data_IF_799295916915
#
_entry.id   IF_799295916915
#
_cell.length_a   1.000
_cell.length_b   1.000
_cell.length_c   1.000
_cell.angle_alpha   90.00
_cell.angle_beta   90.00
_cell.angle_gamma   90.00
#
_symmetry.space_group_name_H-M   'P 1'
#
loop_
_entity.id
_entity.type
_entity.pdbx_description
1 polymer ?
#
# COMPACT_ATOMS: atom_id res chain seq x y z
N UNK A 1 8.60 -24.24 4.75
CA UNK A 1 9.34 -23.08 3.98
C UNK A 1 8.02 -22.40 2.78
N UNK A 2 8.26 -21.38 2.39
CA UNK A 2 7.50 -20.36 1.48
C UNK A 2 7.99 -20.95 0.21
N UNK A 3 7.40 -21.18 -0.85
CA UNK A 3 7.41 -21.64 -2.02
C UNK A 3 7.49 -20.57 -2.97
N UNK A 4 8.87 -20.56 -3.47
CA UNK A 4 9.47 -19.03 -4.36
C UNK A 4 8.53 -19.59 -6.06
N UNK A 5 7.84 -18.55 -6.31
CA UNK A 5 7.04 -18.48 -7.52
C UNK A 5 8.63 -18.24 -8.87
N UNK A 6 9.27 -17.46 -8.59
CA UNK A 6 10.06 -16.79 -9.41
C UNK A 6 11.19 -15.19 -9.01
N UNK A 7 11.66 -15.12 -9.96
CA UNK A 7 12.81 -13.59 -9.51
C UNK A 7 12.68 -12.68 -10.75
N UNK A 8 12.63 -11.46 -10.11
CA UNK A 8 12.28 -10.20 -11.02
C UNK A 8 14.44 -10.05 -11.40
N UNK A 9 14.69 -10.15 -12.16
CA UNK A 9 16.09 -9.92 -12.94
C UNK A 9 16.23 -9.18 -13.80
N UNK A 10 17.78 -8.46 -13.76
CA UNK A 10 18.06 -6.96 -14.37
C UNK A 10 17.08 -7.12 -16.05
N UNK A 11 16.97 -6.27 -16.83
CA UNK A 11 17.19 -4.76 -15.98
C UNK A 11 15.61 -4.27 -15.31
N UNK A 12 14.48 -5.45 -14.80
CA UNK A 12 13.49 -5.75 -14.45
C UNK A 12 13.93 -4.77 -12.73
N UNK A 13 13.47 -3.96 -12.38
CA UNK A 13 13.18 -3.55 -10.72
C UNK A 13 11.73 -4.12 -10.48
N UNK A 14 11.28 -4.06 -8.40
CA UNK A 14 10.31 -4.46 -8.39
C UNK A 14 10.70 -3.86 -6.58
N UNK A 15 9.59 -3.68 -5.64
CA UNK A 15 9.70 -3.48 -4.67
C UNK A 15 8.73 -3.58 -3.55
N UNK A 16 8.63 -4.19 -2.75
CA UNK A 16 7.64 -4.71 -2.38
C UNK A 16 6.27 -3.26 -1.92
N UNK A 17 6.98 -2.26 -1.72
CA UNK A 17 5.92 -1.26 -1.57
C UNK A 17 5.18 -0.35 -2.15
N UNK A 18 5.21 -1.03 -3.45
CA UNK A 18 4.57 -0.93 -4.68
C UNK A 18 3.80 -1.81 -4.80
N UNK A 19 3.73 -2.46 -4.06
CA UNK A 19 2.32 -3.98 -4.33
C UNK A 19 1.74 -3.87 -3.31
N UNK A 20 0.09 -3.72 -3.56
CA UNK A 20 -0.99 -4.11 -2.49
C UNK A 20 -1.88 -5.41 -3.24
N UNK A 21 -2.41 -6.41 -2.36
CA UNK A 21 -3.40 -7.09 -2.98
C UNK A 21 -4.53 -5.87 -2.92
N UNK A 22 -6.00 -5.92 -3.89
CA UNK A 22 -6.66 -5.34 -4.13
C UNK A 22 -8.03 -6.04 -3.34
N UNK A 23 -7.93 -7.44 -4.05
CA UNK A 23 -8.65 -8.60 -3.68
C UNK A 23 -7.99 -10.05 -4.07
N UNK A 24 -8.56 -11.04 -3.64
CA UNK A 24 -7.91 -12.42 -3.57
C UNK A 24 -7.53 -12.62 -5.59
N UNK A 25 -7.55 -12.09 -6.21
CA UNK A 25 -7.33 -12.55 -8.12
C UNK A 25 -6.40 -10.92 -8.02
N UNK A 26 -6.27 -9.58 -7.81
CA UNK A 26 -5.96 -8.90 -8.19
C UNK A 26 -4.66 -7.86 -7.74
N UNK A 27 -3.29 -7.97 -7.93
CA UNK A 27 -2.54 -7.16 -6.99
C UNK A 27 -2.49 -5.98 -8.19
N UNK A 28 -2.58 -5.15 -7.40
CA UNK A 28 -1.72 -3.39 -7.57
C UNK A 28 -0.37 -3.23 -7.63
N UNK A 29 -0.25 -2.74 -8.80
CA UNK A 29 1.27 -2.50 -8.79
C UNK A 29 1.92 -1.01 -9.01
N UNK A 30 2.12 -0.58 -7.92
CA UNK A 30 3.22 0.59 -8.53
C UNK A 30 3.86 0.93 -9.63
N UNK A 31 3.87 1.81 -10.99
CA UNK A 31 5.12 1.59 -11.49
C UNK A 31 5.67 2.88 -11.12
N UNK A 32 7.09 3.12 -10.40
CA UNK A 32 7.48 4.32 -9.93
C UNK A 32 9.15 3.98 -10.14
N UNK A 33 10.02 5.24 -9.71
CA UNK A 33 11.34 5.38 -9.69
C UNK A 33 11.84 4.07 -9.02
N UNK A 34 11.31 2.92 -8.16
CA UNK A 34 11.70 1.94 -7.81
C UNK A 34 11.52 0.47 -7.96
N UNK A 35 10.25 0.84 -9.34
CA UNK A 35 9.64 -0.46 -9.41
C UNK A 35 9.44 -0.22 -11.33
N UNK A 36 9.98 -0.71 -11.96
CA UNK A 36 9.90 -0.29 -13.40
C UNK A 36 8.80 -1.01 -14.38
N UNK A 37 8.99 -0.87 -15.71
CA UNK A 37 8.11 -1.54 -16.87
C UNK A 37 8.23 -2.96 -16.70
N UNK A 38 9.83 -2.81 -16.75
CA UNK A 38 10.11 -4.69 -17.09
C UNK A 38 9.93 -5.16 -15.56
N UNK A 39 9.72 -5.08 -14.68
CA UNK A 39 9.92 -5.34 -13.50
C UNK A 39 8.07 -5.74 -13.14
N UNK A 40 7.29 -5.33 -13.42
CA UNK A 40 6.07 -5.24 -13.83
C UNK A 40 5.64 -6.18 -14.65
N UNK A 41 6.56 -6.46 -16.18
CA UNK A 41 5.76 -7.21 -16.78
C UNK A 41 6.60 -8.96 -16.55
N UNK A 42 7.76 -8.81 -15.72
CA UNK A 42 7.98 -10.30 -15.30
C UNK A 42 7.46 -10.54 -13.93
N UNK A 43 6.79 -9.97 -13.45
CA UNK A 43 6.06 -10.23 -12.22
C UNK A 43 4.71 -10.47 -12.91
N UNK A 44 4.00 -9.46 -14.32
CA UNK A 44 2.64 -10.30 -14.62
C UNK A 44 2.87 -11.81 -15.29
N UNK A 45 3.89 -12.23 -16.02
CA UNK A 45 4.59 -13.09 -16.81
C UNK A 45 4.29 -13.96 -15.44
N UNK A 46 5.13 -13.97 -14.45
CA UNK A 46 5.10 -15.02 -13.19
C UNK A 46 3.58 -15.10 -12.43
N UNK A 47 2.74 -14.32 -12.44
CA UNK A 47 1.40 -14.25 -11.59
C UNK A 47 -0.06 -14.97 -12.55
N UNK A 48 0.76 -14.48 -14.33
CA UNK A 48 -0.33 -15.07 -14.75
C UNK A 48 -0.94 -16.44 -14.81
N UNK A 49 0.12 -17.55 -14.80
CA UNK A 49 -0.69 -18.89 -14.85
C UNK A 49 -1.29 -19.14 -13.11
N UNK A 50 -0.97 -18.07 -12.20
CA UNK A 50 -2.18 -18.78 -10.80
C UNK A 50 -3.27 -17.91 -10.82
N UNK A 51 -3.53 -17.44 -11.89
CA UNK A 51 -4.61 -16.09 -12.19
C UNK A 51 -4.55 -15.06 -10.93
N UNK A 52 -3.60 -14.69 -11.27
CA UNK A 52 -3.71 -13.15 -10.62
C UNK A 52 -3.56 -12.11 -11.64
N UNK A 53 -4.52 -11.02 -11.16
CA UNK A 53 -4.28 -10.09 -12.62
C UNK A 53 -3.61 -8.52 -11.95
N UNK A 54 -2.78 -8.25 -12.45
CA UNK A 54 -1.69 -6.98 -12.18
C UNK A 54 -2.28 -5.75 -12.70
N UNK A 55 -2.51 -4.81 -11.61
CA UNK A 55 -2.76 -3.60 -12.46
C UNK A 55 -1.98 -2.54 -12.26
N UNK A 56 -1.07 -2.18 -13.01
CA UNK A 56 -0.09 -1.06 -12.74
C UNK A 56 -0.71 0.30 -12.65
N UNK A 57 -0.21 1.23 -11.82
CA UNK A 57 -0.75 2.23 -11.33
C UNK A 57 0.83 3.14 -11.72
N UNK A 58 0.58 4.02 -12.37
CA UNK A 58 1.42 4.90 -12.57
C UNK A 58 1.69 5.81 -11.41
N UNK A 59 2.99 6.24 -10.83
CA UNK A 59 2.96 6.86 -9.43
C UNK A 59 3.06 7.94 -10.26
N UNK A 60 2.93 9.18 -9.40
CA UNK A 60 3.62 10.55 -9.70
C UNK A 60 5.07 11.35 -9.28
N UNK A 61 6.07 11.96 -9.77
CA UNK A 61 6.80 12.29 -9.21
C UNK A 61 7.31 12.57 -7.81
N UNK A 62 6.19 13.16 -7.16
CA UNK A 62 6.07 13.50 -6.10
C UNK A 62 7.37 14.76 -5.81
N UNK A 63 8.25 14.09 -4.97
CA UNK A 63 9.64 14.34 -4.17
C UNK A 63 10.61 14.18 -5.26
N UNK A 64 10.82 13.29 -6.53
CA UNK A 64 11.67 12.78 -7.20
C UNK A 64 12.28 11.36 -6.65
N UNK A 65 13.42 10.68 -7.72
CA UNK A 65 13.97 9.92 -7.54
C UNK A 65 15.11 9.48 -5.92
N UNK A 66 15.15 10.40 -5.62
CA UNK A 66 15.93 10.36 -3.77
C UNK A 66 15.13 10.13 -2.82
N UNK A 67 13.41 10.24 -3.31
CA UNK A 67 12.91 9.96 -2.21
C UNK A 67 12.13 8.51 -2.71
N UNK A 68 11.56 7.52 -1.12
CA UNK A 68 11.34 6.37 -1.41
C UNK A 68 9.90 6.26 -0.97
N UNK A 69 9.41 6.25 -2.60
CA UNK A 69 7.45 6.77 -2.79
C UNK A 69 7.40 6.04 -3.62
N UNK A 70 6.56 4.98 -2.61
CA UNK A 70 5.66 3.82 -2.99
C UNK A 70 4.46 4.10 -3.06
N UNK A 71 3.61 2.42 -3.81
CA UNK A 71 2.22 2.67 -4.10
C UNK A 71 1.62 2.75 -2.45
N UNK A 72 2.07 1.61 -1.71
CA UNK A 72 1.58 1.94 -0.77
C UNK A 72 2.07 3.21 0.46
N UNK A 73 2.90 4.11 -0.19
CA UNK A 73 2.49 5.49 0.80
C UNK A 73 1.55 6.39 0.22
N UNK A 74 0.42 6.18 -0.31
CA UNK A 74 -1.03 6.84 -0.72
C UNK A 74 -1.82 5.65 -0.82
N UNK A 75 -1.77 4.52 -0.36
CA UNK A 75 -2.46 3.19 -0.09
C UNK A 75 -2.22 2.08 0.88
N UNK A 76 -3.03 1.78 1.81
CA UNK A 76 -3.50 0.63 2.61
C UNK A 76 -4.62 0.47 2.98
N UNK A 77 -4.63 -0.74 1.82
CA UNK A 77 -6.35 -1.66 2.60
C UNK A 77 -6.18 -2.24 3.42
N UNK A 78 -7.57 -2.24 4.22
CA UNK A 78 -7.62 -2.35 5.64
C UNK A 78 -9.04 -3.13 5.82
N UNK A 79 -9.89 -3.32 4.35
CA UNK A 79 -10.88 -4.18 4.34
C UNK A 79 -10.77 -4.67 3.20
N UNK A 80 -11.86 -5.70 2.82
CA UNK A 80 -11.98 -6.09 1.27
C UNK A 80 -12.70 -4.35 0.55
N UNK A 81 -13.51 -3.88 1.37
CA UNK A 81 -14.15 -2.67 0.80
C UNK A 81 -13.74 -1.19 1.26
N UNK A 82 -12.49 -1.10 1.95
CA UNK A 82 -12.02 0.08 3.04
C UNK A 82 -10.44 0.36 2.37
N UNK A 83 -10.24 1.36 2.18
CA UNK A 83 -8.27 1.47 2.34
C UNK A 83 -8.71 3.07 3.02
N UNK A 84 -7.21 3.02 3.07
CA UNK A 84 -6.83 4.34 3.79
C UNK A 84 -6.05 4.72 2.67
N UNK A 85 -6.25 5.84 2.52
CA UNK A 85 -5.38 6.80 0.86
C UNK A 85 -5.35 8.26 1.48
N UNK A 86 -4.38 8.35 0.37
CA UNK A 86 -4.03 10.14 0.04
C UNK A 86 -4.28 10.42 -1.38
N UNK A 87 -5.89 11.02 -0.94
CA UNK A 87 -6.05 10.97 -2.60
C UNK A 87 -5.17 12.43 -3.75
N UNK A 88 -4.54 13.54 -3.00
CA UNK A 88 -3.92 14.13 -3.72
C UNK A 88 -2.64 14.06 -4.61
N UNK A 89 -2.24 12.84 -4.31
CA UNK A 89 -1.36 12.04 -5.27
C UNK A 89 -1.58 11.19 -6.10
N UNK A 90 -3.13 10.42 -6.02
CA UNK A 90 -3.26 8.94 -6.16
C UNK A 90 -3.99 9.50 -7.15
N UNK A 91 -3.66 8.19 -8.92
CA UNK A 91 -3.85 8.59 -9.74
C UNK A 91 -5.10 8.04 -10.49
N UNK A 92 -6.19 9.46 -11.04
CA UNK A 92 -7.34 9.16 -11.30
C UNK A 92 -7.82 7.99 -11.76
N UNK A 93 -7.36 7.21 -13.03
CA UNK A 93 -7.84 5.96 -13.07
C UNK A 93 -8.22 4.83 -12.41
N UNK A 94 -6.93 5.15 -11.02
CA UNK A 94 -6.59 4.25 -10.10
C UNK A 94 -7.86 4.06 -9.04
N UNK A 95 -7.80 5.32 -8.44
CA UNK A 95 -9.03 5.69 -7.86
C UNK A 95 -10.29 5.41 -7.91
N UNK A 96 -10.48 5.48 -9.44
CA UNK A 96 -11.85 5.35 -9.71
C UNK A 96 -11.79 3.79 -10.19
N UNK A 97 -10.65 2.95 -10.40
CA UNK A 97 -11.17 1.72 -10.55
C UNK A 97 -11.59 1.00 -8.96
N UNK A 98 -10.98 1.43 -8.02
CA UNK A 98 -11.19 1.32 -6.57
C UNK A 98 -12.67 1.21 -6.03
N UNK A 99 -13.02 2.57 -6.39
CA UNK A 99 -14.80 3.24 -6.33
C UNK A 99 -15.76 2.25 -7.22
N UNK A 100 -14.60 1.53 -7.96
CA UNK A 100 -15.93 0.51 -9.06
C UNK A 100 -15.83 -0.90 -8.73
N UNK A 101 -14.99 -1.11 -7.99
CA UNK A 101 -14.46 -2.33 -6.76
C UNK A 101 -15.67 -1.91 -5.52
N UNK A 102 -16.33 -1.22 -5.66
CA UNK A 102 -16.99 -0.75 -4.10
C UNK A 102 -16.12 -0.57 -2.87
N UNK A 103 -14.53 0.21 -3.17
CA UNK A 103 -13.54 0.51 -2.05
C UNK A 103 -14.66 2.28 -1.54
N UNK A 104 -14.64 1.81 -0.38
CA UNK A 104 -14.76 3.71 0.48
C UNK A 104 -13.54 3.80 1.06
N UNK A 105 -13.33 4.83 1.24
CA UNK A 105 -12.31 5.37 1.63
C UNK A 105 -12.33 6.35 3.20
N UNK A 106 -10.87 6.14 3.68
CA UNK A 106 -10.56 7.35 4.66
C UNK A 106 -9.24 7.67 4.33
N UNK A 107 -10.32 9.12 4.09
CA UNK A 107 -8.29 9.96 3.81
C UNK A 107 -8.08 10.47 4.27
N UNK A 108 -6.40 10.70 4.31
CA UNK A 108 -5.36 10.64 5.46
C UNK A 108 -5.55 12.43 4.61
N UNK A 109 -5.75 13.66 5.90
CA UNK A 109 -4.98 15.14 5.89
C UNK A 109 -3.91 14.98 5.60
N UNK A 110 -3.81 16.30 5.06
CA UNK A 110 -2.46 16.85 4.45
C UNK A 110 -1.18 16.93 5.44
N UNK A 111 -1.50 17.55 6.73
CA UNK A 111 -0.98 17.48 7.73
C UNK A 111 -0.48 16.26 8.38
N UNK A 112 -0.98 15.27 8.00
CA UNK A 112 -1.00 13.79 8.62
C UNK A 112 -0.24 13.19 7.61
N UNK A 113 -0.16 13.50 6.33
CA UNK A 113 0.68 12.19 5.14
C UNK A 113 2.13 12.38 5.35
N UNK A 114 2.94 13.07 5.68
CA UNK A 114 4.39 12.79 6.44
C UNK A 114 4.54 12.37 7.35
N UNK A 115 3.90 12.50 8.30
CA UNK A 115 3.90 11.46 9.84
C UNK A 115 3.36 10.32 9.60
N UNK A 116 2.70 9.76 7.75
CA UNK A 116 3.14 8.25 8.06
C UNK A 116 1.59 7.93 8.19
N UNK A 117 0.61 9.06 8.30
CA UNK A 117 -0.96 8.83 8.29
C UNK A 117 -1.29 7.77 7.48
N UNK A 118 -0.83 7.26 6.21
CA UNK A 118 -1.40 6.62 4.89
C UNK A 118 -0.84 5.20 5.35
N UNK A 119 0.11 5.07 6.33
CA UNK A 119 0.89 3.86 6.23
C UNK A 119 0.17 2.86 7.23
N UNK A 120 -0.83 2.47 7.06
CA UNK A 120 -1.52 1.52 8.05
C UNK A 120 -1.65 0.27 7.88
N UNK A 121 -1.11 -0.56 8.74
CA UNK A 121 -1.39 -2.31 8.74
C UNK A 121 -2.44 -2.93 8.95
N UNK A 122 -3.08 -3.39 8.33
CA UNK A 122 -4.33 -4.19 8.69
C UNK A 122 -3.62 -5.47 8.82
N UNK A 123 -4.22 -5.48 10.48
CA UNK A 123 -3.42 -6.91 11.32
C UNK A 123 -4.61 -7.90 11.68
N UNK A 124 -6.18 -7.81 10.72
CA UNK A 124 -7.03 -8.62 10.72
C UNK A 124 -7.89 -7.42 9.85
N UNK A 125 -9.42 -7.52 9.27
CA UNK A 125 -10.33 -6.50 8.54
C UNK A 125 -10.77 -5.98 9.59
N UNK A 126 -10.67 -4.94 9.18
CA UNK A 126 -10.38 -3.40 10.35
C UNK A 126 -10.39 -3.38 11.36
N UNK A 127 -8.87 -4.33 11.79
CA UNK A 127 -7.79 -4.00 12.99
C UNK A 127 -6.74 -3.67 12.20
N UNK A 128 -6.27 -2.50 12.17
CA UNK A 128 -5.42 -1.51 11.83
C UNK A 128 -4.20 -1.41 13.12
N UNK A 129 -2.83 -1.28 12.44
CA UNK A 129 -2.17 -0.91 13.78
C UNK A 129 -1.41 0.07 12.61
N UNK A 130 -1.26 1.19 13.33
CA UNK A 130 -0.11 2.49 12.84
C UNK A 130 0.59 3.19 13.92
N UNK A 131 1.31 4.34 12.96
CA UNK A 131 2.18 4.84 14.21
C UNK A 131 1.75 6.34 15.06
N UNK A 132 1.37 6.46 15.80
CA UNK A 132 1.36 7.27 16.66
C UNK A 132 1.57 8.82 16.31
N UNK A 133 0.37 10.07 16.41
CA UNK A 133 0.69 11.00 15.91
C UNK A 133 0.06 11.42 14.95
N UNK A 134 -1.11 10.74 14.55
CA UNK A 134 -1.86 11.19 13.37
C UNK A 134 -3.30 10.45 13.81
N UNK A 135 -3.64 11.90 14.73
CA UNK A 135 -4.94 11.47 15.49
C UNK A 135 -6.50 11.62 14.97
N UNK A 136 -6.31 12.76 13.44
CA UNK A 136 -6.82 12.68 12.56
C UNK A 136 -7.31 11.41 11.96
N UNK A 137 -6.08 10.93 11.42
CA UNK A 137 -6.52 9.73 10.40
C UNK A 137 -6.96 8.75 11.46
N UNK A 138 -6.53 8.30 12.35
CA UNK A 138 -6.94 7.59 13.21
C UNK A 138 -8.73 7.83 13.68
N UNK A 139 -8.91 9.33 13.91
CA UNK A 139 -10.36 9.14 14.20
C UNK A 139 -11.76 8.63 12.87
N UNK A 140 -10.93 9.05 11.99
CA UNK A 140 -11.95 8.69 10.51
C UNK A 140 -11.59 7.03 10.14
N UNK A 141 -10.76 6.27 11.20
CA UNK A 141 -10.68 5.02 10.80
C UNK A 141 -11.78 4.69 11.53
N UNK A 142 -11.73 4.80 13.05
CA UNK A 142 -12.45 4.36 13.96
C UNK A 142 -13.64 4.55 13.36
N UNK A 143 -14.38 6.27 12.95
CA UNK A 143 -15.32 6.56 12.62
C UNK A 143 -16.09 5.41 11.35
N UNK A 144 -14.91 5.13 10.79
CA UNK A 144 -15.26 4.08 9.50
C UNK A 144 -15.33 2.39 9.88
N UNK A 145 -15.67 2.49 11.20
CA UNK A 145 -15.57 1.42 11.81
C UNK A 145 -14.70 0.17 12.08
N UNK A 146 -13.70 0.93 12.29
CA UNK A 146 -12.45 0.20 12.81
C UNK A 146 -11.77 -0.31 14.07
N UNK A 147 -10.98 -0.99 14.40
CA UNK A 147 -9.99 -0.63 15.78
C UNK A 147 -8.85 -0.51 15.72
N UNK A 148 -8.30 0.19 16.21
CA UNK A 148 -6.89 1.09 15.76
C UNK A 148 -6.02 1.14 16.78
N UNK A 149 -5.14 0.63 17.00
CA UNK A 149 -3.89 0.26 17.27
C UNK A 149 -2.55 1.29 17.01
N UNK A 150 -2.20 1.96 18.22
CA UNK A 150 -0.84 2.85 17.86
C UNK A 150 0.18 2.20 18.67
N UNK A 151 1.29 2.26 18.29
CA UNK A 151 2.88 1.98 18.80
C UNK A 151 3.35 3.82 18.21
N UNK A 152 4.14 3.42 19.62
CA UNK A 152 5.29 4.70 19.59
C UNK A 152 6.55 4.60 18.47
N UNK A 153 6.02 5.06 17.35
CA UNK A 153 7.45 4.97 16.29
C UNK A 153 8.62 5.71 16.33
N UNK A 154 8.70 6.61 16.96
CA UNK A 154 9.52 7.87 17.05
C UNK A 154 11.26 7.22 16.49
N UNK A 155 11.69 5.80 17.28
CA UNK A 155 12.95 5.30 17.16
C UNK A 155 13.08 4.48 15.43
N UNK A 156 11.74 3.76 15.05
CA UNK A 156 11.95 2.43 14.19
C UNK A 156 11.44 3.65 12.45
N UNK A 157 10.47 3.92 12.43
CA UNK A 157 9.44 4.35 11.54
C UNK A 157 9.74 5.34 11.22
N UNK A 158 10.01 7.05 12.13
CA UNK A 158 10.09 8.02 11.77
C UNK A 158 12.06 8.08 11.04
N UNK A 159 12.20 7.85 12.21
CA UNK A 159 13.71 7.78 11.53
C UNK A 159 14.27 7.13 10.66
N UNK A 160 13.61 5.61 10.48
CA UNK A 160 13.79 4.58 9.12
C UNK A 160 13.41 4.94 8.17
N UNK A 161 11.98 6.30 7.95
CA UNK A 161 11.43 7.38 7.31
C UNK A 161 10.35 5.27 6.60
N UNK A 162 9.71 4.72 7.37
CA UNK A 162 9.14 3.49 6.99
C UNK A 162 7.69 3.05 8.42
N UNK A 163 6.59 3.08 7.62
CA UNK A 163 5.80 2.73 8.98
C UNK A 163 5.42 1.45 9.34
N UNK A 164 4.21 0.60 9.53
CA UNK A 164 4.11 -0.30 10.03
C UNK A 164 4.09 -1.59 8.79
N UNK A 165 3.80 -1.15 7.46
CA UNK A 165 3.67 -1.70 6.24
C UNK A 165 4.85 -1.81 5.75
N UNK A 166 6.00 -1.04 6.02
CA UNK A 166 7.04 -1.76 5.18
C UNK A 166 7.85 -2.42 6.30
N UNK A 167 7.43 -2.56 7.55
CA UNK A 167 8.18 -3.19 8.60
C UNK A 167 7.80 -4.69 8.30
N UNK A 168 6.72 -5.20 7.41
CA UNK A 168 6.26 -6.25 7.55
C UNK A 168 5.68 -6.75 6.07
N UNK A 169 5.84 -7.85 6.18
CA UNK A 169 4.96 -8.84 5.13
C UNK A 169 3.88 -9.70 5.56
N UNK A 170 2.65 -9.60 5.44
CA UNK A 170 1.51 -10.43 5.36
C UNK A 170 1.68 -11.89 4.68
N UNK A 171 2.01 -13.10 5.44
CA UNK A 171 1.81 -14.28 4.67
C UNK A 171 0.71 -15.24 4.78
N UNK A 172 -0.09 -15.04 5.09
CA UNK A 172 -1.59 -15.01 5.31
C UNK A 172 -2.58 -14.37 5.58
N UNK A 173 -3.50 -14.07 5.58
CA UNK A 173 -4.66 -13.25 6.18
C UNK A 173 -6.28 -14.25 5.88
N UNK A 174 -6.67 -14.06 7.16
CA UNK A 174 -7.93 -14.64 7.12
C UNK A 174 -8.78 -13.54 6.89
N UNK A 175 -9.46 -13.89 5.33
CA UNK A 175 -10.45 -12.99 4.77
C UNK A 175 -11.72 -13.57 5.18
#
# INVERSE_FOLDING_TARGET
GLKVLGVITSPGTLEGGDTAWIDDTTLAVGHSYRTNEEGIRQLTALLTPIAIDVVTVPLPHYKGPSDVFHLMSILSPVDRDLAVVYSPLMPVQFRNNLIKRGFSFVEVPDDEFESMGCNVLAIAPRQCLMVNGNPKTRSRLEQAGCKVFEYDGAEISVKGGGGPTCLTRPILREI
#
